data_IF_862322278564
#
_entry.id   IF_862322278564
#
_cell.length_a   1.000
_cell.length_b   1.000
_cell.length_c   1.000
_cell.angle_alpha   90.00
_cell.angle_beta   90.00
_cell.angle_gamma   90.00
#
_symmetry.space_group_name_H-M   'P 1'
#
loop_
_entity.id
_entity.type
_entity.pdbx_description
1 polymer ?
#
# COMPACT_ATOMS: atom_id res chain seq x y z
N UNK A 1 -29.26 13.41 -2.88
CA UNK A 1 -27.90 12.98 -3.00
C UNK A 1 -27.44 14.14 -2.45
N UNK A 2 -26.82 13.82 -1.24
CA UNK A 2 -25.65 14.98 -0.56
C UNK A 2 -24.22 14.35 -1.05
N UNK A 3 -23.45 14.90 -2.04
CA UNK A 3 -22.03 14.36 -2.10
C UNK A 3 -21.06 14.95 -0.86
N UNK A 4 -20.38 14.21 -0.58
CA UNK A 4 -19.53 14.94 0.75
C UNK A 4 -18.43 15.64 0.37
N UNK A 5 -17.42 16.61 0.56
CA UNK A 5 -16.52 17.69 0.09
C UNK A 5 -15.89 16.86 -0.78
N UNK A 6 -15.18 15.41 -0.67
CA UNK A 6 -14.18 15.26 -0.98
C UNK A 6 -15.13 15.11 -2.85
N UNK A 7 -15.82 14.17 -2.64
CA UNK A 7 -16.86 14.10 -3.96
C UNK A 7 -17.15 15.32 -4.56
N UNK A 8 -17.65 16.19 -3.68
CA UNK A 8 -17.89 17.45 -4.70
C UNK A 8 -16.32 18.57 -5.40
N UNK A 9 -15.27 18.10 -4.60
CA UNK A 9 -14.10 18.42 -5.15
C UNK A 9 -13.52 17.83 -6.32
N UNK A 10 -13.71 16.24 -6.46
CA UNK A 10 -13.72 15.62 -7.29
C UNK A 10 -14.47 15.93 -8.94
N UNK A 11 -15.87 15.84 -8.39
CA UNK A 11 -16.75 16.58 -9.36
C UNK A 11 -16.15 18.16 -10.06
N UNK A 12 -16.29 19.02 -9.44
CA UNK A 12 -15.36 20.06 -9.59
C UNK A 12 -13.87 20.32 -10.08
N UNK A 13 -13.16 19.62 -9.87
CA UNK A 13 -11.59 19.25 -10.79
C UNK A 13 -12.33 18.60 -11.90
N UNK A 14 -13.10 17.74 -12.22
CA UNK A 14 -13.56 16.80 -13.53
C UNK A 14 -13.99 18.13 -14.50
N UNK A 15 -15.05 18.85 -13.89
CA UNK A 15 -15.43 19.97 -14.82
C UNK A 15 -14.26 20.99 -14.90
N UNK A 16 -13.46 21.69 -14.31
CA UNK A 16 -12.55 22.08 -14.26
C UNK A 16 -11.63 21.56 -15.26
N UNK A 17 -11.42 20.81 -15.55
CA UNK A 17 -10.35 20.05 -16.94
C UNK A 17 -10.85 19.76 -17.87
N UNK A 18 -12.22 19.82 -17.69
CA UNK A 18 -12.95 19.60 -19.03
C UNK A 18 -13.01 21.46 -19.90
N UNK A 19 -13.64 22.19 -18.93
CA UNK A 19 -13.94 23.15 -19.53
C UNK A 19 -12.45 24.15 -19.75
N UNK A 20 -11.29 23.34 -19.29
CA UNK A 20 -9.78 24.13 -19.51
C UNK A 20 -9.24 23.18 -20.79
N UNK A 21 -9.76 22.12 -20.68
CA UNK A 21 -9.36 21.54 -22.23
C UNK A 21 -10.09 22.54 -23.89
N UNK A 22 -11.38 22.61 -23.72
CA UNK A 22 -11.87 23.56 -24.48
C UNK A 22 -11.69 24.99 -24.49
N UNK A 23 -11.01 25.62 -23.65
CA UNK A 23 -10.86 26.62 -23.78
C UNK A 23 -9.39 27.19 -24.92
N UNK A 24 -8.18 26.01 -23.70
CA UNK A 24 -7.35 25.67 -24.46
C UNK A 24 -6.91 25.45 -25.87
N UNK A 25 -8.13 24.87 -26.71
CA UNK A 25 -8.41 24.38 -27.81
C UNK A 25 -9.32 25.52 -28.45
N UNK A 26 -9.74 26.35 -27.88
CA UNK A 26 -10.22 27.86 -28.65
C UNK A 26 -11.61 27.55 -29.07
N UNK A 27 -12.15 26.29 -28.26
CA UNK A 27 -13.52 26.21 -28.94
C UNK A 27 -14.47 26.85 -28.04
N UNK A 28 -14.21 27.42 -26.94
CA UNK A 28 -14.83 28.14 -25.90
C UNK A 28 -14.03 29.58 -25.66
N UNK A 29 -15.02 30.69 -25.55
CA UNK A 29 -14.56 32.07 -25.19
C UNK A 29 -13.74 32.34 -23.78
N UNK A 30 -14.91 31.90 -23.27
CA UNK A 30 -14.43 31.86 -21.56
C UNK A 30 -14.87 30.86 -21.17
N UNK A 31 -13.64 29.94 -19.55
CA UNK A 31 -14.02 29.17 -19.21
C UNK A 31 -14.51 29.64 -17.68
N UNK A 32 -16.13 29.00 -17.73
CA UNK A 32 -16.79 28.85 -16.75
C UNK A 32 -16.99 28.60 -15.61
N UNK A 33 -15.77 27.37 -14.93
CA UNK A 33 -15.45 26.89 -14.00
C UNK A 33 -14.22 27.36 -13.61
N UNK A 34 -13.14 28.47 -14.06
CA UNK A 34 -12.22 28.99 -14.12
C UNK A 34 -11.63 29.38 -12.67
N UNK A 35 -13.15 30.34 -12.19
CA UNK A 35 -13.36 31.24 -10.73
C UNK A 35 -13.96 30.36 -9.79
N UNK A 36 -14.63 29.16 -10.50
CA UNK A 36 -15.07 28.33 -9.11
C UNK A 36 -14.29 27.93 -8.35
N UNK A 37 -13.89 28.59 -6.83
CA UNK A 37 -13.07 28.06 -5.59
C UNK A 37 -13.28 26.28 -5.32
N UNK A 38 -12.73 25.61 -5.04
CA UNK A 38 -12.47 24.08 -5.03
C UNK A 38 -12.46 24.18 -3.66
N UNK A 39 -13.38 23.15 -2.93
CA UNK A 39 -13.88 23.24 -1.64
C UNK A 39 -12.43 22.83 -0.65
N UNK A 40 -12.13 23.30 0.33
CA UNK A 40 -11.70 23.68 1.43
C UNK A 40 -11.92 21.78 1.87
N UNK A 41 -10.99 21.18 1.61
CA UNK A 41 -10.84 19.78 2.44
C UNK A 41 -9.95 19.49 3.92
N UNK A 42 -10.45 19.30 4.90
CA UNK A 42 -9.89 19.00 6.57
C UNK A 42 -9.08 17.77 6.22
N UNK A 43 -7.65 18.15 6.87
CA UNK A 43 -6.94 17.73 6.77
C UNK A 43 -7.52 15.92 7.18
N UNK A 44 -7.07 14.87 7.04
CA UNK A 44 -7.71 13.31 7.85
C UNK A 44 -6.79 13.17 8.48
N UNK A 45 -6.32 12.91 9.82
CA UNK A 45 -6.15 11.86 10.79
C UNK A 45 -5.50 10.35 9.59
N UNK A 46 -4.18 10.16 9.48
CA UNK A 46 -4.29 8.99 8.79
C UNK A 46 -3.91 7.64 9.57
N UNK A 47 -4.97 6.53 8.68
CA UNK A 47 -5.23 5.35 9.40
C UNK A 47 -4.07 4.57 9.22
N UNK A 48 -3.25 3.95 10.14
CA UNK A 48 -2.58 3.25 9.95
C UNK A 48 -2.43 2.07 10.63
N UNK A 49 -1.83 1.10 10.89
CA UNK A 49 -1.43 0.04 12.06
C UNK A 49 -0.44 0.42 12.50
N UNK A 50 -0.34 0.50 14.01
CA UNK A 50 0.61 0.49 15.02
C UNK A 50 1.49 -0.66 14.85
N UNK A 51 3.00 -0.37 15.91
CA UNK A 51 3.41 -2.14 15.28
C UNK A 51 3.25 -3.54 16.14
N UNK A 52 2.58 -3.28 17.46
CA UNK A 52 1.89 -4.05 17.81
C UNK A 52 0.82 -4.73 17.21
N UNK A 53 0.26 -4.26 16.29
CA UNK A 53 -0.80 -4.48 15.43
C UNK A 53 -0.34 -4.92 13.94
N UNK A 54 0.61 -4.88 13.16
CA UNK A 54 1.20 -4.67 12.18
C UNK A 54 2.00 -6.76 13.12
N UNK A 55 2.54 -6.95 14.05
CA UNK A 55 2.43 -8.04 14.47
C UNK A 55 1.43 -9.09 14.59
N UNK A 56 0.40 -8.35 15.24
CA UNK A 56 -0.92 -9.18 15.78
C UNK A 56 -1.50 -9.37 14.31
N UNK A 57 -1.34 -8.63 13.01
CA UNK A 57 -1.66 -8.82 12.18
C UNK A 57 -1.29 -10.47 11.49
N UNK A 58 0.10 -10.34 11.35
CA UNK A 58 0.85 -11.41 11.43
C UNK A 58 0.77 -12.61 11.73
N UNK A 59 0.76 -12.65 12.98
CA UNK A 59 0.11 -13.93 13.62
C UNK A 59 -1.33 -14.19 13.57
N UNK A 60 -2.17 -13.40 12.99
CA UNK A 60 -3.51 -14.08 12.72
C UNK A 60 -3.76 -14.32 11.44
N UNK A 61 -2.37 -14.64 10.65
CA UNK A 61 -2.66 -14.75 9.24
C UNK A 61 -1.60 -15.79 9.03
N UNK A 62 -0.88 -16.10 10.18
CA UNK A 62 -0.11 -17.72 10.49
C UNK A 62 -1.17 -18.32 10.76
N UNK A 63 -1.80 -18.24 12.51
CA UNK A 63 -2.33 -18.88 13.02
C UNK A 63 -3.63 -19.04 12.44
N UNK A 64 -4.44 -17.97 12.44
CA UNK A 64 -6.00 -17.67 11.60
C UNK A 64 -6.93 -18.10 12.95
N UNK A 65 -6.24 -18.23 14.74
CA UNK A 65 -7.19 -18.46 15.64
C UNK A 65 -8.60 -17.57 16.02
N UNK A 66 -8.65 -16.30 14.98
CA UNK A 66 -9.82 -15.42 15.48
C UNK A 66 -10.69 -15.37 14.01
N UNK A 67 -10.40 -16.34 12.81
CA UNK A 67 -11.44 -16.55 11.83
C UNK A 67 -12.44 -17.26 11.99
N UNK A 68 -13.74 -16.93 11.52
CA UNK A 68 -14.73 -18.06 11.65
C UNK A 68 -14.43 -19.41 10.80
N UNK A 69 -15.36 -20.36 11.88
CA UNK A 69 -14.98 -22.17 11.01
C UNK A 69 -14.81 -21.87 9.43
N UNK A 70 -15.52 -21.38 8.89
CA UNK A 70 -15.87 -21.66 8.03
C UNK A 70 -14.41 -21.05 6.95
N UNK A 71 -13.96 -19.93 7.43
CA UNK A 71 -12.78 -19.09 6.80
C UNK A 71 -11.95 -19.72 7.24
N UNK A 72 -11.28 -20.64 8.39
CA UNK A 72 -10.47 -21.49 9.25
C UNK A 72 -10.14 -22.96 7.88
N UNK A 73 -11.23 -23.31 7.20
CA UNK A 73 -11.38 -24.17 6.44
C UNK A 73 -10.30 -23.82 4.95
N UNK A 74 -10.68 -22.13 4.74
CA UNK A 74 -10.23 -21.42 3.27
C UNK A 74 -8.70 -21.31 4.16
N UNK A 75 -8.46 -20.69 5.37
CA UNK A 75 -6.78 -20.35 5.72
C UNK A 75 -6.17 -21.17 5.38
N UNK A 76 -6.50 -22.89 6.08
CA UNK A 76 -5.56 -23.70 5.92
C UNK A 76 -4.88 -24.32 4.67
N UNK A 77 -6.03 -23.91 3.72
CA UNK A 77 -5.49 -23.98 2.01
C UNK A 77 -4.42 -22.73 1.27
N UNK A 78 -4.90 -21.82 2.17
CA UNK A 78 -4.21 -20.22 1.71
C UNK A 78 -3.05 -19.82 2.63
N UNK A 79 -2.82 -20.22 4.12
CA UNK A 79 -1.92 -19.47 4.58
C UNK A 79 -0.80 -18.98 4.23
N UNK A 80 0.04 -19.71 3.73
CA UNK A 80 1.30 -19.66 3.00
C UNK A 80 1.59 -18.81 2.11
N UNK A 81 0.44 -18.28 1.10
CA UNK A 81 0.54 -17.33 0.35
C UNK A 81 0.07 -16.34 1.03
N UNK A 82 -0.91 -16.57 2.01
CA UNK A 82 -1.53 -14.95 2.60
C UNK A 82 -0.33 -14.64 3.62
N UNK A 83 0.19 -15.43 4.02
CA UNK A 83 1.58 -14.75 4.44
C UNK A 83 2.38 -13.90 3.95
N UNK A 84 2.93 -14.85 2.73
CA UNK A 84 3.54 -14.02 1.64
C UNK A 84 3.29 -12.74 1.08
N UNK A 85 1.98 -12.47 0.43
CA UNK A 85 0.80 -11.71 0.36
C UNK A 85 1.26 -10.69 0.98
N UNK A 86 0.84 -10.87 2.82
CA UNK A 86 0.98 -9.38 3.57
C UNK A 86 2.14 -9.17 4.27
N UNK A 87 3.15 -10.22 4.46
CA UNK A 87 4.42 -9.64 4.47
C UNK A 87 5.09 -8.88 3.49
N UNK A 88 4.76 -9.45 2.38
CA UNK A 88 5.47 -8.40 0.85
C UNK A 88 4.76 -7.01 0.81
N UNK A 89 3.34 -7.25 1.37
CA UNK A 89 2.89 -5.56 1.05
C UNK A 89 3.27 -4.59 2.52
N UNK A 90 3.51 -5.43 3.47
CA UNK A 90 4.26 -4.75 4.69
C UNK A 90 5.34 -4.50 4.87
N UNK A 91 6.11 -4.92 4.22
CA UNK A 91 7.94 -5.09 4.27
C UNK A 91 8.31 -4.19 3.03
N UNK A 92 7.57 -3.84 1.83
CA UNK A 92 8.01 -3.49 0.67
C UNK A 92 6.51 -1.49 0.34
N UNK A 93 5.67 -1.44 1.04
CA UNK A 93 5.09 -0.45 0.48
C UNK A 93 4.35 -0.79 -0.53
N UNK A 94 4.48 -1.60 -1.38
CA UNK A 94 4.08 -1.66 -2.87
C UNK A 94 2.61 -1.52 -3.08
N UNK A 95 2.52 -0.94 -4.46
CA UNK A 95 0.78 -0.82 -4.59
C UNK A 95 0.12 -2.27 -4.69
N UNK A 96 -1.10 -2.39 -4.04
CA UNK A 96 -1.96 -3.65 -4.38
C UNK A 96 -1.91 -4.38 -5.58
N UNK A 97 -2.01 -3.27 -7.03
CA UNK A 97 -2.10 -3.72 -8.18
C UNK A 97 -0.51 -4.04 -9.32
N UNK A 98 0.24 -3.51 -8.23
CA UNK A 98 1.92 -3.70 -7.86
C UNK A 98 1.93 -4.96 -7.49
N UNK A 99 1.30 -5.60 -6.74
CA UNK A 99 1.95 -6.34 -6.16
C UNK A 99 1.24 -7.99 -6.61
N UNK A 100 -0.42 -7.59 -7.40
CA UNK A 100 -0.94 -8.85 -8.10
C UNK A 100 -0.62 -8.89 -9.57
N UNK A 101 0.38 -8.51 -9.84
CA UNK A 101 1.07 -7.81 -11.43
C UNK A 101 1.95 -8.37 -11.29
N UNK A 102 3.01 -9.31 -10.46
CA UNK A 102 4.31 -9.50 -9.89
C UNK A 102 4.64 -11.10 -10.88
N UNK A 103 4.99 -11.47 -11.73
CA UNK A 103 5.52 -12.61 -11.85
C UNK A 103 6.26 -13.76 -11.23
N UNK A 104 6.59 -15.03 -11.51
CA UNK A 104 7.54 -15.22 -10.34
C UNK A 104 8.96 -15.10 -10.87
N UNK A 105 9.28 -14.60 -11.98
CA UNK A 105 10.40 -14.20 -12.60
C UNK A 105 10.80 -12.65 -12.43
N UNK A 106 9.97 -11.86 -11.25
CA UNK A 106 10.16 -10.26 -11.12
C UNK A 106 10.88 -10.98 -9.69
N UNK A 107 10.41 -11.70 -9.28
CA UNK A 107 11.57 -11.85 -7.52
C UNK A 107 13.29 -12.42 -7.49
N UNK A 108 14.33 -11.85 -7.19
CA UNK A 108 15.36 -12.09 -7.46
C UNK A 108 15.91 -11.57 -5.46
N UNK A 109 15.84 -13.35 -5.38
CA UNK A 109 16.24 -13.91 -3.93
C UNK A 109 18.02 -12.88 -4.00
N UNK A 110 18.55 -13.35 -5.08
CA UNK A 110 20.01 -12.71 -4.70
C UNK A 110 20.41 -11.57 -4.54
N UNK A 111 19.22 -10.65 -4.76
CA UNK A 111 19.67 -9.30 -4.44
C UNK A 111 18.30 -8.47 -3.16
N UNK A 112 17.52 -9.78 -3.08
CA UNK A 112 16.19 -9.51 -2.22
C UNK A 112 15.28 -8.41 -2.61
N UNK A 113 15.26 -8.25 -4.28
CA UNK A 113 14.51 -7.51 -4.71
C UNK A 113 13.13 -7.95 -5.13
N UNK A 114 12.30 -7.00 -5.60
CA UNK A 114 11.40 -7.06 -6.70
C UNK A 114 11.25 -6.51 -7.54
N UNK A 115 10.99 -6.67 -9.10
CA UNK A 115 10.91 -5.94 -9.98
C UNK A 115 9.70 -5.67 -10.50
N UNK A 116 8.99 -4.54 -9.78
CA UNK A 116 7.37 -4.09 -10.30
C UNK A 116 7.29 -3.00 -11.19
N UNK A 117 6.45 -2.92 -11.86
CA UNK A 117 5.48 -1.98 -13.59
C UNK A 117 5.26 -0.34 -12.92
N UNK A 118 5.55 0.34 -12.10
CA UNK A 118 4.93 1.25 -12.12
C UNK A 118 3.52 1.71 -12.95
N UNK A 119 2.82 2.78 -12.36
CA UNK A 119 2.04 3.38 -13.66
C UNK A 119 2.82 4.43 -14.33
N UNK A 120 2.08 3.84 -15.41
CA UNK A 120 3.20 4.88 -16.59
C UNK A 120 3.88 4.18 -17.34
N UNK A 121 4.12 2.95 -16.58
CA UNK A 121 4.83 1.83 -17.45
C UNK A 121 6.41 1.28 -17.35
N UNK A 122 6.96 2.21 -16.28
CA UNK A 122 8.26 2.17 -16.52
C UNK A 122 8.34 1.14 -15.29
N UNK A 123 9.51 0.69 -15.50
CA UNK A 123 9.71 -0.80 -14.45
C UNK A 123 10.91 -0.19 -13.60
N UNK A 124 10.55 -0.93 -12.31
CA UNK A 124 11.36 -0.31 -11.32
C UNK A 124 11.83 -1.22 -10.33
N UNK A 125 13.15 -1.62 -9.40
CA UNK A 125 13.41 -2.41 -8.32
C UNK A 125 13.01 -2.03 -6.85
N UNK A 126 11.96 -2.40 -6.14
CA UNK A 126 11.80 -2.28 -4.72
C UNK A 126 12.84 -3.36 -4.29
N UNK A 127 13.80 -3.61 -2.89
CA UNK A 127 14.31 -4.09 -2.09
C UNK A 127 13.44 -4.73 -1.10
N UNK A 128 13.40 -5.90 -0.47
CA UNK A 128 12.85 -6.16 0.51
C UNK A 128 13.93 -6.93 2.03
N UNK A 129 13.18 -7.01 3.03
CA UNK A 129 14.03 -7.61 3.73
C UNK A 129 14.17 -9.09 4.06
N UNK A 130 14.94 -9.44 5.13
CA UNK A 130 14.70 -11.16 5.24
C UNK A 130 13.45 -12.15 5.44
N UNK A 131 12.68 -11.32 6.39
CA UNK A 131 11.36 -11.94 6.61
C UNK A 131 10.49 -11.72 5.58
N UNK A 132 10.49 -11.15 4.37
CA UNK A 132 10.34 -11.19 3.18
C UNK A 132 10.46 -11.93 2.65
N UNK A 133 12.11 -12.20 2.51
CA UNK A 133 12.29 -13.35 1.59
C UNK A 133 11.86 -14.73 1.96
N UNK A 134 11.68 -14.73 3.81
CA UNK A 134 11.64 -16.37 4.10
C UNK A 134 10.36 -16.57 3.62
N UNK A 135 8.94 -15.65 3.86
CA UNK A 135 7.75 -15.80 3.81
C UNK A 135 7.76 -16.63 2.14
N UNK A 136 8.46 -15.32 0.80
CA UNK A 136 8.05 -15.42 -0.16
C UNK A 136 8.50 -16.97 -1.01
N UNK A 137 10.13 -17.38 -0.36
CA UNK A 137 10.65 -18.74 -0.26
C UNK A 137 9.62 -19.99 -0.41
N UNK A 138 8.85 -19.46 1.12
CA UNK A 138 8.00 -20.63 1.79
C UNK A 138 6.74 -21.02 0.37
N UNK A 139 6.59 -19.51 0.29
CA UNK A 139 4.94 -19.70 -0.88
C UNK A 139 5.65 -19.98 -2.05
N UNK A 140 6.87 -20.01 -2.42
CA UNK A 140 7.30 -20.28 -4.04
C UNK A 140 7.58 -21.68 -3.89
N UNK A 141 7.95 -22.47 -3.08
CA UNK A 141 8.45 -23.87 -2.80
C UNK A 141 6.50 -24.51 -3.22
N UNK A 142 6.09 -23.82 -2.90
CA UNK A 142 4.48 -24.30 -2.23
C UNK A 142 3.87 -24.08 -4.17
N UNK A 143 4.27 -22.95 -4.69
CA UNK A 143 3.81 -22.23 -5.96
C UNK A 143 4.32 -23.77 -7.30
N UNK A 144 5.41 -24.04 -6.94
CA UNK A 144 5.55 -24.85 -7.64
C UNK A 144 5.26 -25.67 -8.22
N UNK A 145 4.44 -26.59 -7.03
CA UNK A 145 3.60 -27.72 -7.39
C UNK A 145 1.90 -27.02 -7.48
N UNK A 146 1.86 -25.98 -7.58
CA UNK A 146 0.72 -25.08 -8.02
C UNK A 146 0.79 -25.42 -9.74
N UNK A 147 -0.89 -26.06 -10.42
CA UNK A 147 -1.16 -26.11 -11.68
C UNK A 147 -2.19 -24.75 -11.94
N UNK A 148 -1.39 -24.15 -12.82
CA UNK A 148 -2.20 -22.91 -13.11
C UNK A 148 -2.96 -23.04 -13.98
N UNK A 149 -4.15 -22.31 -14.52
CA UNK A 149 -5.17 -22.21 -15.48
C UNK A 149 -4.41 -21.54 -16.53
N UNK A 150 -4.50 -21.96 -18.06
CA UNK A 150 -4.12 -21.63 -18.80
C UNK A 150 -3.58 -19.63 -19.42
N UNK A 151 -3.16 -18.98 -19.32
CA UNK A 151 -2.39 -17.82 -19.47
C UNK A 151 -2.53 -16.96 -18.06
N UNK A 152 -2.21 -17.94 -16.88
CA UNK A 152 -1.63 -17.67 -15.51
C UNK A 152 -0.22 -18.09 -15.39
N UNK A 153 0.52 -19.06 -15.99
CA UNK A 153 1.13 -19.73 -15.48
C UNK A 153 2.34 -19.00 -14.73
N UNK A 154 2.97 -18.06 -15.38
CA UNK A 154 3.91 -17.05 -14.70
C UNK A 154 3.68 -16.02 -13.79
N UNK A 155 2.22 -16.40 -13.21
CA UNK A 155 1.49 -15.16 -11.69
C UNK A 155 2.12 -15.82 -10.19
N UNK A 156 2.88 -14.98 -9.88
CA UNK A 156 3.63 -15.10 -8.38
C UNK A 156 2.35 -15.40 -7.47
N UNK A 157 1.38 -14.55 -7.73
CA UNK A 157 0.18 -15.30 -6.56
C UNK A 157 -1.01 -16.24 -6.99
N UNK A 158 -1.53 -17.05 -7.12
CA UNK A 158 -2.75 -17.66 -7.48
C UNK A 158 -3.68 -17.40 -6.18
N UNK A 159 -5.15 -17.18 -7.01
CA UNK A 159 -5.85 -17.79 -5.73
C UNK A 159 -6.16 -19.35 -5.80
N UNK A 160 -7.90 -19.63 -5.00
CA UNK A 160 -7.62 -20.83 -5.21
C UNK A 160 -8.57 -21.47 -6.00
N UNK A 161 -8.78 -20.75 -7.63
CA UNK A 161 -8.56 -21.18 -8.76
C UNK A 161 -7.68 -21.07 -9.48
N UNK A 162 -6.49 -21.17 -9.24
CA UNK A 162 -5.69 -21.41 -9.88
C UNK A 162 -5.41 -20.41 -10.96
N UNK A 163 -6.07 -19.19 -10.57
CA UNK A 163 -5.61 -17.76 -11.50
C UNK A 163 -4.61 -16.56 -11.15
N UNK A 164 -4.37 -15.74 -11.81
CA UNK A 164 -3.42 -14.37 -11.15
C UNK A 164 -4.72 -14.15 -10.00
N UNK A 165 -4.07 -13.88 -8.43
CA UNK A 165 -4.92 -12.80 -7.70
C UNK A 165 -5.62 -11.42 -8.09
N UNK A 166 -6.49 -11.60 -8.07
CA UNK A 166 -7.34 -10.15 -8.41
C UNK A 166 -7.04 -8.67 -6.77
N UNK A 167 -7.01 -7.57 -7.43
CA UNK A 167 -7.10 -6.88 -6.53
C UNK A 167 -8.14 -6.67 -5.69
N UNK A 168 -8.99 -7.06 -5.45
CA UNK A 168 -10.32 -7.23 -4.87
C UNK A 168 -10.30 -8.35 -4.26
N UNK A 169 -9.73 -9.37 -4.33
CA UNK A 169 -9.28 -10.95 -3.73
C UNK A 169 -8.64 -10.53 -2.41
N UNK A 170 -7.23 -9.01 -2.61
CA UNK A 170 -6.47 -9.08 -2.01
C UNK A 170 -7.02 -7.65 -0.72
N UNK A 171 -8.37 -6.97 -1.39
CA UNK A 171 -8.57 -6.26 -0.26
C UNK A 171 -9.62 -6.86 0.64
N UNK A 172 -10.56 -7.57 0.11
CA UNK A 172 -11.50 -9.13 1.01
C UNK A 172 -10.07 -9.77 2.00
N UNK A 173 -8.95 -9.75 1.98
CA UNK A 173 -8.25 -10.95 2.17
C UNK A 173 -7.40 -9.89 3.84
N UNK A 174 -7.03 -8.91 2.91
CA UNK A 174 -6.58 -7.47 4.02
C UNK A 174 -7.75 -7.38 4.93
N UNK A 175 -9.02 -7.02 4.63
CA UNK A 175 -9.85 -6.57 5.06
C UNK A 175 -9.98 -8.15 6.44
N UNK A 176 -10.24 -9.59 5.56
CA UNK A 176 -10.51 -10.30 7.08
C UNK A 176 -9.57 -10.65 7.64
N UNK A 177 -8.23 -10.52 7.66
CA UNK A 177 -7.53 -10.63 9.20
C UNK A 177 -7.71 -9.19 9.79
N UNK A 178 -7.40 -7.95 9.16
CA UNK A 178 -7.55 -7.20 10.02
C UNK A 178 -8.96 -6.79 10.47
N UNK A 179 -9.80 -7.16 10.93
CA UNK A 179 -11.10 -7.05 11.46
C UNK A 179 -10.93 -8.00 12.87
N UNK A 180 -9.40 -8.74 12.50
CA UNK A 180 -9.99 -9.87 13.52
C UNK A 180 -8.67 -8.85 14.88
N UNK A 181 -7.85 -7.89 14.21
CA UNK A 181 -6.98 -7.35 14.73
C UNK A 181 -7.84 -5.86 16.08
N UNK A 182 -8.09 -5.07 14.81
CA UNK A 182 -8.75 -3.98 14.88
C UNK A 182 -10.48 -4.15 14.32
N UNK A 183 -11.28 -3.19 15.49
CA UNK A 183 -12.57 -2.82 14.88
C UNK A 183 -12.80 -1.21 14.13
N UNK A 184 -11.54 -0.29 15.16
CA UNK A 184 -12.09 0.78 15.20
C UNK A 184 -11.52 1.28 13.87
N UNK A 185 -10.60 0.82 13.52
CA UNK A 185 -9.39 1.29 12.15
C UNK A 185 -9.58 0.37 10.90
N UNK A 186 -10.81 1.20 9.76
CA UNK A 186 -10.74 0.37 8.42
C UNK A 186 -9.28 0.39 7.50
N UNK A 187 -8.70 -1.02 7.78
CA UNK A 187 -7.45 -1.48 7.70
C UNK A 187 -7.79 -1.71 5.66
N UNK A 188 -7.07 -1.27 4.69
CA UNK A 188 -7.14 -1.87 3.50
C UNK A 188 -5.44 -1.89 2.83
N UNK A 189 -5.61 -2.59 1.58
CA UNK A 189 -4.24 -2.68 0.73
C UNK A 189 -3.17 -0.99 1.06
N UNK A 190 -4.29 -0.15 0.87
CA UNK A 190 -3.09 1.29 0.85
C UNK A 190 -3.17 1.50 2.30
N UNK A 191 -3.69 1.11 3.27
CA UNK A 191 -3.52 1.47 4.74
C UNK A 191 -2.14 0.79 5.02
N UNK A 192 -2.34 -0.65 4.80
CA UNK A 192 -0.53 -1.04 4.81
C UNK A 192 0.37 -0.77 4.32
N UNK A 193 0.53 -0.41 2.90
CA UNK A 193 1.42 1.04 2.46
C UNK A 193 1.60 2.20 2.99
N UNK A 194 1.05 2.53 4.12
CA UNK A 194 0.98 4.10 4.55
C UNK A 194 1.63 3.74 6.23
N UNK A 195 1.23 2.32 6.61
CA UNK A 195 1.76 1.76 7.79
C UNK A 195 3.46 1.63 7.16
N UNK A 196 3.86 1.39 6.16
CA UNK A 196 4.68 0.80 5.68
C UNK A 196 5.77 1.98 5.64
N UNK A 197 5.01 3.10 5.15
CA UNK A 197 6.03 4.52 4.82
C UNK A 197 6.33 5.30 6.25
N UNK A 198 5.13 4.82 7.14
CA UNK A 198 5.50 5.66 8.31
C UNK A 198 6.50 5.15 9.14
N UNK A 199 6.69 3.58 8.84
CA UNK A 199 7.57 2.89 9.43
C UNK A 199 9.29 3.25 9.16
N UNK A 200 9.39 3.48 7.97
CA UNK A 200 10.02 3.53 7.37
C UNK A 200 10.76 5.36 7.79
N UNK A 201 9.67 6.24 6.90
CA UNK A 201 9.96 7.76 7.59
C UNK A 201 10.24 7.56 9.52
N UNK A 202 10.03 6.39 10.39
CA UNK A 202 10.68 6.88 11.84
C UNK A 202 11.49 6.63 11.88
N UNK A 203 11.85 5.33 11.19
CA UNK A 203 13.55 4.52 11.25
C UNK A 203 14.17 5.88 10.70
N UNK A 204 14.35 6.18 9.51
CA UNK A 204 15.55 7.19 8.56
C UNK A 204 14.91 8.40 8.79
N UNK A 205 14.11 8.80 9.02
CA UNK A 205 14.06 10.35 8.80
C UNK A 205 13.85 10.99 7.66
N UNK A 206 14.34 10.22 6.65
CA UNK A 206 14.57 10.96 5.08
C UNK A 206 12.85 10.48 4.49
N UNK A 207 12.75 12.51 4.31
CA UNK A 207 11.20 12.13 3.50
C UNK A 207 11.37 11.89 1.98
N UNK A 208 12.34 12.41 1.33
CA UNK A 208 12.71 12.27 0.31
C UNK A 208 12.51 10.30 -0.33
N UNK A 209 13.94 9.51 0.90
CA UNK A 209 13.91 8.61 0.59
C UNK A 209 12.39 7.61 0.93
N UNK A 210 11.59 7.81 1.41
CA UNK A 210 10.04 7.90 1.69
C UNK A 210 9.54 7.90 0.47
N UNK A 211 9.59 8.86 -0.22
CA UNK A 211 9.28 9.39 -1.44
C UNK A 211 9.25 8.57 -2.70
N UNK A 212 10.31 8.38 -2.55
CA UNK A 212 11.25 7.42 -3.53
C UNK A 212 11.12 5.93 -4.05
N UNK A 213 10.95 5.37 -3.00
CA UNK A 213 10.67 3.67 -2.02
C UNK A 213 9.14 3.51 -2.72
N UNK A 214 8.17 4.22 -2.03
CA UNK A 214 6.92 4.42 -2.51
C UNK A 214 6.71 4.70 -4.01
N UNK A 215 7.46 5.46 -4.72
CA UNK A 215 7.45 5.96 -6.09
C UNK A 215 6.43 7.15 -6.22
N UNK A 216 6.42 8.09 -5.39
CA UNK A 216 5.29 9.48 -5.05
C UNK A 216 6.24 10.11 -5.76
N UNK A 217 5.42 10.92 -7.35
CA UNK A 217 5.85 11.74 -8.15
C UNK A 217 6.01 12.90 -7.58
N UNK A 218 5.37 13.71 -6.35
CA UNK A 218 5.50 14.39 -5.48
C UNK A 218 5.47 14.11 -4.01
N UNK A 219 7.14 14.77 -3.38
CA UNK A 219 7.21 14.69 -2.19
C UNK A 219 5.94 15.47 -1.24
N UNK A 220 5.86 16.72 -1.78
CA UNK A 220 4.91 17.01 -1.23
C UNK A 220 3.52 16.23 -0.46
N UNK A 221 3.10 15.15 -1.54
CA UNK A 221 2.72 14.21 -0.95
C UNK A 221 2.53 13.57 0.04
N UNK A 222 4.03 13.10 0.09
CA UNK A 222 4.89 12.00 1.24
C UNK A 222 4.65 13.21 2.64
N UNK A 223 5.06 14.11 2.03
CA UNK A 223 5.28 15.10 3.34
C UNK A 223 4.18 15.68 3.94
N UNK A 224 2.87 15.59 3.81
CA UNK A 224 1.69 15.56 4.31
C UNK A 224 0.84 14.77 4.97
N UNK A 225 1.22 13.38 4.29
CA UNK A 225 0.91 12.18 5.12
C UNK A 225 1.64 11.85 6.51
N UNK A 226 3.26 12.11 6.15
CA UNK A 226 4.40 11.45 6.93
C UNK A 226 4.65 12.68 7.95
N UNK A 227 4.70 14.16 7.58
CA UNK A 227 5.18 15.15 8.65
C UNK A 227 4.41 15.51 9.77
N UNK A 228 2.64 15.09 10.18
CA UNK A 228 2.12 15.02 10.99
C UNK A 228 2.96 14.41 12.30
N UNK A 229 3.71 13.55 12.36
CA UNK A 229 4.40 12.56 13.40
C UNK A 229 5.43 13.29 13.46
N UNK A 230 5.75 14.85 14.04
CA UNK A 230 7.08 15.34 14.11
C UNK A 230 7.03 15.71 15.33
N UNK A 231 6.07 15.57 16.66
CA UNK A 231 6.51 16.04 17.80
C UNK A 231 7.38 15.04 18.86
N UNK A 232 7.20 13.75 18.39
CA UNK A 232 8.23 12.86 19.00
C UNK A 232 9.48 12.84 18.44
N UNK A 233 9.80 13.44 17.07
CA UNK A 233 11.02 13.70 16.72
C UNK A 233 11.71 15.11 17.20
N UNK A 234 10.48 16.21 17.05
CA UNK A 234 11.36 17.63 17.81
C UNK A 234 11.71 17.26 19.02
N UNK A 235 11.06 16.08 20.12
CA UNK A 235 11.86 15.97 21.59
C UNK A 235 12.94 15.17 21.27
N UNK A 236 13.22 14.33 20.14
CA UNK A 236 14.33 13.80 19.56
C UNK A 236 15.65 14.71 19.00
N UNK A 237 15.19 15.46 18.93
CA UNK A 237 16.07 16.46 17.98
C UNK A 237 16.07 17.25 18.95
N UNK A 238 15.59 18.25 19.87
CA UNK A 238 15.31 18.79 21.27
C UNK A 238 16.78 18.41 22.25
N UNK A 239 16.72 16.30 22.53
CA UNK A 239 17.79 16.09 23.09
C UNK A 239 19.13 15.70 22.18
N UNK A 240 19.10 16.32 20.62
CA UNK A 240 20.48 15.93 20.04
C UNK A 240 21.16 17.15 20.15
N UNK A 241 20.90 18.39 20.55
CA UNK A 241 21.36 19.25 20.87
C UNK A 241 22.33 19.52 22.54
N UNK A 242 23.25 19.51 22.19
CA UNK A 242 23.83 19.49 23.73
C UNK A 242 24.23 20.73 23.97
N UNK A 243 24.40 21.91 24.44
CA UNK A 243 24.79 23.33 24.96
C UNK A 243 26.13 23.18 25.64
N UNK A 244 26.42 21.75 26.35
CA UNK A 244 28.04 21.67 26.44
C UNK A 244 28.55 20.08 26.51
N UNK A 245 29.48 20.40 26.24
CA UNK A 245 30.29 18.97 25.77
C UNK A 245 30.82 18.75 27.55
N UNK A 246 30.41 17.07 27.62
CA UNK A 246 30.92 16.68 29.00
C UNK A 246 32.25 16.99 29.54
#
# INVERSE_FOLDING_TARGET
YTNNERGKKRKLSALKSFYNYYFCAEQIQTNPAALVPLPKQHEKEIIRLDADEVAMLLDQVEDGTKLSKTQQIYHKKTVIRDVALLTLLLGTGIRVSECVGLDINDVDFKNNGIKIRRKGGYETVVYFGDEVADALHDYLEKRHHMIPIEGHENALFLSLQNRRITVRAVENLVKKYASTVTTLKKITPHKLRSTYGTALYQETGDIYLVADVLGHKDVNTTRKHYAAQSDMRKRKAANAVHLREP
#
